data_IF_257049046354
#
_entry.id   IF_257049046354
#
_cell.length_a   1.000
_cell.length_b   1.000
_cell.length_c   1.000
_cell.angle_alpha   90.00
_cell.angle_beta   90.00
_cell.angle_gamma   90.00
#
_symmetry.space_group_name_H-M   'P 1'
#
loop_
_entity.id
_entity.type
_entity.pdbx_description
1 polymer ?
#
# COMPACT_ATOMS: atom_id res chain seq x y z
N UNK A 1 47.35 -22.25 26.03
CA UNK A 1 47.93 -21.29 24.91
C UNK A 1 46.85 -21.55 23.67
N UNK A 2 45.42 -22.51 23.42
CA UNK A 2 44.74 -22.23 22.13
C UNK A 2 43.65 -21.71 22.73
N UNK A 3 43.13 -21.27 23.44
CA UNK A 3 42.18 -20.59 24.14
C UNK A 3 42.37 -19.17 23.98
N UNK A 4 43.20 -18.79 24.35
CA UNK A 4 43.94 -17.00 24.38
C UNK A 4 43.92 -16.55 23.16
N UNK A 5 44.19 -18.11 22.05
CA UNK A 5 44.38 -17.22 20.43
C UNK A 5 42.71 -17.50 19.68
N UNK A 6 41.86 -18.05 20.69
CA UNK A 6 40.03 -17.97 20.02
C UNK A 6 39.89 -16.68 20.69
N UNK A 7 39.92 -16.13 21.66
CA UNK A 7 39.60 -14.44 22.64
C UNK A 7 40.00 -13.76 21.32
N UNK A 8 41.00 -13.86 21.07
CA UNK A 8 42.01 -12.80 20.36
C UNK A 8 40.61 -12.65 19.42
N UNK A 9 40.34 -13.46 17.95
CA UNK A 9 40.52 -13.92 17.09
C UNK A 9 38.92 -13.66 17.10
N UNK A 10 37.94 -14.35 18.08
CA UNK A 10 36.52 -13.66 18.49
C UNK A 10 36.42 -12.34 18.46
N UNK A 11 37.70 -11.19 19.91
CA UNK A 11 37.41 -9.82 19.62
C UNK A 11 37.53 -9.45 18.61
N UNK A 12 38.43 -9.76 17.71
CA UNK A 12 38.91 -9.16 16.09
C UNK A 12 37.58 -9.08 15.29
N UNK A 13 37.08 -10.12 15.18
CA UNK A 13 35.67 -10.25 14.80
C UNK A 13 34.42 -8.88 14.96
N UNK A 14 34.49 -9.45 16.53
CA UNK A 14 33.06 -8.04 17.02
C UNK A 14 33.22 -6.88 16.99
N UNK A 15 34.95 -6.29 16.60
CA UNK A 15 35.28 -4.57 16.39
C UNK A 15 34.78 -4.48 15.10
N UNK A 16 34.91 -5.65 14.14
CA UNK A 16 35.02 -5.19 12.21
C UNK A 16 33.40 -5.53 12.43
N UNK A 17 32.46 -6.23 12.65
CA UNK A 17 31.04 -6.10 12.82
C UNK A 17 30.55 -5.12 13.47
N UNK A 18 30.66 -4.32 14.50
CA UNK A 18 30.55 -3.31 14.74
C UNK A 18 31.24 -1.70 14.01
N UNK A 19 31.95 -1.59 12.91
CA UNK A 19 32.39 -1.24 12.01
C UNK A 19 31.48 -1.60 10.88
N UNK A 20 30.79 -2.37 10.70
CA UNK A 20 29.81 -2.40 9.75
C UNK A 20 28.53 -2.10 9.66
N UNK A 21 28.30 -1.73 10.65
CA UNK A 21 26.41 -1.54 11.06
C UNK A 21 26.59 -0.15 11.15
N UNK A 22 27.45 0.71 10.97
CA UNK A 22 27.43 2.31 11.05
C UNK A 22 26.95 3.07 9.64
N UNK A 23 26.84 2.32 8.78
CA UNK A 23 26.49 2.93 7.04
C UNK A 23 24.45 2.51 7.05
N UNK A 24 24.26 3.82 7.95
CA UNK A 24 22.79 4.29 7.78
C UNK A 24 22.47 4.77 6.19
N UNK A 25 22.05 3.95 5.35
CA UNK A 25 21.64 3.85 3.85
C UNK A 25 21.05 5.20 3.88
N UNK A 26 21.54 6.07 3.58
CA UNK A 26 21.28 7.83 3.26
C UNK A 26 21.08 8.17 1.91
N UNK A 27 21.28 6.80 1.23
CA UNK A 27 20.49 6.64 -0.24
C UNK A 27 19.42 6.45 -0.62
N UNK A 28 18.54 5.82 0.46
CA UNK A 28 17.16 5.40 0.34
C UNK A 28 16.39 7.35 0.61
N UNK A 29 17.24 7.88 1.79
CA UNK A 29 16.01 9.01 2.10
C UNK A 29 16.26 9.98 0.90
N UNK A 30 17.37 10.12 -0.11
CA UNK A 30 18.39 11.30 -0.81
C UNK A 30 17.41 10.69 -2.25
N UNK A 31 17.08 8.85 -2.39
CA UNK A 31 15.81 8.90 -3.41
C UNK A 31 14.29 9.44 -3.11
N UNK A 32 14.10 8.70 -1.82
CA UNK A 32 12.60 9.35 -1.49
C UNK A 32 12.41 10.53 -1.61
N UNK A 33 13.31 11.80 -1.60
CA UNK A 33 12.50 13.26 -1.71
C UNK A 33 13.10 13.87 -3.13
N UNK A 34 13.23 12.83 -3.95
CA UNK A 34 13.18 12.74 -5.75
C UNK A 34 12.46 12.53 -6.23
N UNK A 35 11.69 11.79 -5.47
CA UNK A 35 10.43 11.47 -6.49
C UNK A 35 9.23 12.49 -6.03
N UNK A 36 9.36 13.19 -7.00
CA UNK A 36 8.13 14.04 -7.42
C UNK A 36 6.57 13.20 -7.45
N UNK A 37 6.05 13.98 -6.09
CA UNK A 37 4.86 13.50 -5.62
C UNK A 37 4.27 13.04 -6.82
N UNK A 38 3.52 11.95 -7.17
CA UNK A 38 2.82 12.24 -8.26
C UNK A 38 1.52 13.05 -7.92
N UNK A 39 1.51 13.59 -8.18
CA UNK A 39 -0.08 14.98 -8.35
C UNK A 39 -1.20 14.06 -7.44
N UNK A 40 -1.67 13.79 -6.28
CA UNK A 40 -1.98 12.84 -5.38
C UNK A 40 -3.66 13.75 -5.89
N UNK A 41 -3.73 14.50 -6.32
CA UNK A 41 -5.35 15.31 -6.59
C UNK A 41 -6.21 14.12 -7.18
N UNK A 42 -5.85 13.73 -8.45
CA UNK A 42 -6.82 12.25 -8.71
C UNK A 42 -7.37 11.25 -8.35
N UNK A 43 -6.16 11.28 -7.19
CA UNK A 43 -6.37 9.94 -5.83
C UNK A 43 -7.59 10.08 -5.09
N UNK A 44 -7.16 11.91 -4.53
CA UNK A 44 -8.27 12.64 -3.28
C UNK A 44 -9.47 13.07 -3.83
N UNK A 45 -9.48 13.25 -5.41
CA UNK A 45 -10.79 13.20 -5.47
C UNK A 45 -11.81 12.05 -5.97
N UNK A 46 -11.11 10.95 -6.38
CA UNK A 46 -11.36 9.69 -6.00
C UNK A 46 -11.63 8.80 -5.24
N UNK A 47 -11.02 9.02 -3.63
CA UNK A 47 -11.75 8.42 -2.55
C UNK A 47 -12.95 9.92 -2.23
N UNK A 48 -13.09 10.89 -2.82
CA UNK A 48 -13.88 11.69 -2.34
C UNK A 48 -15.08 11.28 -3.34
N UNK A 49 -15.26 11.22 -4.22
CA UNK A 49 -16.00 10.31 -5.13
C UNK A 49 -16.81 9.09 -4.07
N UNK A 50 -16.30 8.01 -4.18
CA UNK A 50 -16.62 6.53 -3.98
C UNK A 50 -17.04 6.79 -2.19
N UNK A 51 -16.21 7.80 -1.46
CA UNK A 51 -16.38 8.14 0.14
C UNK A 51 -18.12 8.99 0.17
N UNK A 52 -18.99 9.35 -1.00
CA UNK A 52 -19.72 10.45 -1.57
C UNK A 52 -21.13 9.53 -1.69
N UNK A 53 -20.43 7.95 -2.40
CA UNK A 53 -21.76 7.29 -2.83
C UNK A 53 -22.39 6.41 -1.02
N UNK A 54 -23.10 6.38 -1.10
CA UNK A 54 -23.81 5.71 0.26
C UNK A 54 -24.14 4.60 -0.92
N UNK A 55 -23.35 3.51 -0.44
CA UNK A 55 -24.05 2.37 -1.30
C UNK A 55 -24.67 1.32 -0.85
N UNK A 56 -25.69 2.10 0.52
CA UNK A 56 -27.03 1.45 0.81
C UNK A 56 -27.92 1.97 0.02
N UNK A 57 -27.83 3.16 -0.89
CA UNK A 57 -28.97 4.33 -1.69
C UNK A 57 -29.85 3.34 -2.46
N UNK A 58 -30.64 3.30 -2.56
CA UNK A 58 -31.69 2.09 -3.46
C UNK A 58 -31.46 3.22 -4.54
N UNK A 59 -31.49 4.70 -4.60
CA UNK A 59 -30.71 5.37 -5.77
C UNK A 59 -29.56 5.00 -6.43
N UNK A 60 -29.45 4.10 -5.99
CA UNK A 60 -27.53 3.87 -6.15
C UNK A 60 -27.34 2.60 -7.61
N UNK A 61 -27.00 3.27 -9.19
CA UNK A 61 -26.74 2.65 -10.25
C UNK A 61 -25.53 1.59 -9.26
N UNK A 62 -25.93 0.09 -9.25
CA UNK A 62 -25.03 -0.21 -8.90
C UNK A 62 -23.74 -1.14 -9.17
N UNK A 63 -24.44 -1.17 -11.25
CA UNK A 63 -23.60 -1.66 -12.14
C UNK A 63 -22.91 -1.03 -12.55
N UNK A 64 -22.89 0.63 -12.69
CA UNK A 64 -22.46 1.33 -13.07
C UNK A 64 -21.26 2.16 -12.42
N UNK A 65 -21.38 1.97 -10.92
CA UNK A 65 -20.25 2.33 -9.74
C UNK A 65 -19.19 1.05 -10.08
N UNK A 66 -19.58 -0.38 -9.80
CA UNK A 66 -18.77 -1.36 -10.25
C UNK A 66 -17.87 -1.02 -11.29
N UNK A 67 -18.47 -0.62 -12.25
CA UNK A 67 -17.63 -0.89 -13.62
C UNK A 67 -16.47 0.94 -13.16
N UNK A 68 -17.24 1.86 -12.46
CA UNK A 68 -16.32 3.04 -12.31
C UNK A 68 -15.18 2.65 -11.49
N UNK A 69 -15.34 1.61 -10.25
CA UNK A 69 -14.37 1.25 -9.88
C UNK A 69 -13.64 0.20 -9.98
N UNK A 70 -13.95 -0.12 -10.57
CA UNK A 70 -13.10 -1.29 -11.62
C UNK A 70 -11.89 -0.23 -12.48
N UNK A 71 -12.41 0.80 -12.97
CA UNK A 71 -11.70 1.68 -14.04
C UNK A 71 -10.84 2.49 -12.92
N UNK A 72 -11.22 2.60 -11.92
CA UNK A 72 -10.32 3.58 -10.81
C UNK A 72 -9.08 2.40 -10.42
N UNK A 73 -9.25 1.34 -10.28
CA UNK A 73 -8.58 0.38 -9.65
C UNK A 73 -7.29 -0.15 -10.70
N UNK A 74 -7.29 -0.09 -12.14
CA UNK A 74 -6.77 -0.20 -12.84
C UNK A 74 -5.48 1.32 -13.12
N UNK A 75 -6.00 2.36 -12.95
CA UNK A 75 -5.11 3.60 -12.63
C UNK A 75 -4.89 3.46 -11.55
N UNK A 76 -5.16 3.04 -10.25
CA UNK A 76 -4.81 2.85 -8.74
C UNK A 76 -4.50 1.65 -8.23
N UNK A 77 -3.77 0.23 -8.73
CA UNK A 77 -4.19 -0.96 -8.43
C UNK A 77 -3.44 -1.40 -7.06
N UNK A 78 -2.86 -0.60 -6.46
CA UNK A 78 -1.73 -0.56 -5.16
C UNK A 78 -3.11 0.07 -4.07
N UNK A 79 -4.43 0.71 -4.23
CA UNK A 79 -4.89 1.49 -3.43
C UNK A 79 -6.04 0.52 -2.66
N UNK A 80 -5.70 0.33 -1.42
CA UNK A 80 -6.56 -0.69 -0.33
C UNK A 80 -8.16 -0.12 -0.17
N UNK A 81 -7.92 1.21 -0.36
CA UNK A 81 -9.58 1.94 0.24
C UNK A 81 -10.51 1.24 -1.19
N UNK A 82 -9.73 1.41 -2.65
CA UNK A 82 -10.61 1.54 -3.90
C UNK A 82 -11.21 0.01 -3.77
N UNK A 83 -9.77 -0.74 -3.33
CA UNK A 83 -10.27 -2.27 -3.24
C UNK A 83 -11.48 -2.90 -2.21
N UNK A 84 -11.58 -1.88 -1.38
CA UNK A 84 -12.35 -2.28 -0.13
C UNK A 84 -13.93 -1.70 -0.89
N UNK A 85 -14.02 -0.64 -1.14
CA UNK A 85 -15.03 -0.17 -1.48
C UNK A 85 -15.58 -0.94 -2.92
N UNK A 86 -14.51 -2.00 -3.70
CA UNK A 86 -14.89 -2.39 -4.62
C UNK A 86 -15.63 -4.13 -4.33
N UNK A 87 -14.92 -4.54 -3.33
CA UNK A 87 -15.76 -6.05 -2.39
C UNK A 87 -16.74 -5.50 -1.98
N UNK A 88 -16.85 -4.41 -1.46
CA UNK A 88 -18.17 -4.01 -0.75
C UNK A 88 -19.70 -4.26 -2.05
N UNK A 89 -19.29 -3.51 -3.14
CA UNK A 89 -20.29 -3.25 -4.36
C UNK A 89 -20.43 -4.39 -4.58
N UNK A 90 -19.56 -5.64 -4.98
CA UNK A 90 -19.65 -7.04 -5.56
C UNK A 90 -20.00 -7.83 -4.66
N UNK A 91 -20.63 -7.67 -3.18
CA UNK A 91 -21.10 -8.20 -2.19
C UNK A 91 -22.49 -7.93 -1.89
N UNK A 92 -22.85 -6.33 -2.28
CA UNK A 92 -23.87 -6.07 -2.49
C UNK A 92 -24.64 -6.67 -3.69
N UNK A 93 -24.03 -6.39 -4.80
CA UNK A 93 -24.65 -6.84 -5.90
C UNK A 93 -24.74 -8.41 -6.04
N UNK A 94 -24.08 -9.48 -5.48
CA UNK A 94 -24.45 -10.89 -5.13
C UNK A 94 -25.66 -10.91 -4.47
N UNK A 95 -25.97 -10.31 -3.30
CA UNK A 95 -26.98 -10.01 -1.81
C UNK A 95 -28.25 -9.17 -2.78
N UNK A 96 -27.78 -8.86 -3.77
CA UNK A 96 -28.98 -7.72 -4.28
C UNK A 96 -30.45 -9.07 -4.55
N UNK A 97 -31.35 -9.18 -4.27
CA UNK A 97 -32.52 -10.00 -4.36
C UNK A 97 -32.67 -9.93 -6.14
N UNK A 98 -32.39 -10.98 -6.62
CA UNK A 98 -32.43 -11.13 -8.23
C UNK A 98 -34.11 -10.73 -8.51
N UNK A 99 -34.32 -9.86 -8.98
CA UNK A 99 -36.08 -10.00 -9.39
C UNK A 99 -36.01 -10.58 -10.41
N UNK A 100 -36.81 -11.61 -10.39
CA UNK A 100 -37.30 -12.67 -11.17
C UNK A 100 -38.53 -11.79 -11.74
#
# INVERSE_FOLDING_TARGET
MKLVLFALVFLSFLVISSLYISKEDKSLDKELKSIKHPDTKPLEELHKKFSEIKINSDELDLNQTIEAIKQARQAYPLDDKLKTIEIELEHKKANEPTKY
#
